data_IF_342040502934
#
_entry.id   IF_342040502934
#
_cell.length_a   1.000
_cell.length_b   1.000
_cell.length_c   1.000
_cell.angle_alpha   90.00
_cell.angle_beta   90.00
_cell.angle_gamma   90.00
#
_symmetry.space_group_name_H-M   'P 1'
#
loop_
_entity.id
_entity.type
_entity.pdbx_description
1 polymer ?
#
# COMPACT_ATOMS: atom_id res chain seq x y z
N UNK A 1 -31.23 -13.47 -9.97
CA UNK A 1 -29.63 -12.90 -10.30
C UNK A 1 -29.73 -11.90 -8.78
N UNK A 2 -29.33 -12.14 -7.96
CA UNK A 2 -29.16 -10.72 -6.78
C UNK A 2 -27.80 -10.37 -6.87
N UNK A 3 -27.68 -9.17 -6.70
CA UNK A 3 -26.26 -8.07 -6.72
C UNK A 3 -25.88 -7.32 -5.59
N UNK A 4 -26.07 -8.39 -4.50
CA UNK A 4 -26.02 -8.06 -3.02
C UNK A 4 -24.42 -8.27 -2.66
N UNK A 5 -23.38 -7.54 -3.02
CA UNK A 5 -21.84 -7.98 -2.90
C UNK A 5 -21.02 -6.72 -2.35
N UNK A 6 -21.61 -5.80 -2.50
CA UNK A 6 -20.56 -4.86 -2.65
C UNK A 6 -21.21 -3.80 -1.56
N UNK A 7 -21.39 -3.91 -0.59
CA UNK A 7 -21.61 -3.08 0.68
C UNK A 7 -20.76 -3.42 2.01
N UNK A 8 -20.24 -3.88 2.09
CA UNK A 8 -18.61 -3.91 3.53
C UNK A 8 -17.24 -2.96 2.55
N UNK A 9 -17.81 -2.11 2.62
CA UNK A 9 -16.36 -1.42 2.68
C UNK A 9 -16.55 -0.33 4.30
N UNK A 10 -15.48 -1.49 4.81
CA UNK A 10 -15.53 -0.97 6.33
C UNK A 10 -15.30 0.24 6.32
N UNK A 11 -15.75 0.88 7.59
CA UNK A 11 -15.68 2.35 8.05
C UNK A 11 -14.30 2.38 8.56
N UNK A 12 -13.57 2.75 7.86
CA UNK A 12 -12.02 2.98 8.64
C UNK A 12 -11.79 4.05 9.69
N UNK A 13 -12.30 3.34 11.10
CA UNK A 13 -12.33 3.75 12.37
C UNK A 13 -10.88 3.79 12.31
N UNK A 14 -10.67 5.75 12.74
CA UNK A 14 -9.64 5.78 13.46
C UNK A 14 -8.79 5.25 14.64
N UNK A 15 -7.92 5.11 14.77
CA UNK A 15 -6.88 4.44 15.46
C UNK A 15 -5.90 5.48 15.94
N UNK A 16 -5.92 5.67 17.47
CA UNK A 16 -4.91 6.59 18.06
C UNK A 16 -3.62 5.67 18.23
N UNK A 17 -2.50 5.79 17.74
CA UNK A 17 -1.09 5.83 18.18
C UNK A 17 -0.58 7.08 18.50
N UNK A 18 -0.40 6.33 20.21
CA UNK A 18 0.34 6.71 21.40
C UNK A 18 1.81 6.40 20.99
N UNK A 19 3.03 7.72 21.13
CA UNK A 19 3.89 7.53 20.65
C UNK A 19 4.94 8.20 21.69
N UNK A 20 6.38 7.78 22.55
CA UNK A 20 7.12 8.32 23.29
C UNK A 20 8.10 8.85 22.53
N UNK A 21 8.53 10.02 22.65
CA UNK A 21 9.86 10.78 21.95
C UNK A 21 10.51 11.55 22.79
N UNK A 22 11.58 11.88 22.73
CA UNK A 22 12.95 13.20 23.07
C UNK A 22 12.11 14.44 23.32
N UNK A 23 12.49 15.13 23.87
CA UNK A 23 12.19 16.54 23.91
C UNK A 23 12.58 17.46 22.48
N UNK A 24 13.95 17.11 22.10
CA UNK A 24 14.36 17.69 20.95
C UNK A 24 14.18 17.26 20.05
N UNK A 25 14.00 15.69 19.63
CA UNK A 25 12.88 15.19 18.59
C UNK A 25 11.57 16.04 18.36
N UNK A 26 10.98 16.39 19.15
CA UNK A 26 9.79 16.99 19.21
C UNK A 26 9.55 18.48 18.65
N UNK A 27 10.54 19.14 18.93
CA UNK A 27 11.11 20.07 18.71
C UNK A 27 11.13 20.62 17.40
N UNK A 28 12.23 19.82 16.71
CA UNK A 28 12.68 19.92 15.34
C UNK A 28 11.34 18.94 14.37
N UNK A 29 10.55 18.53 15.32
CA UNK A 29 9.33 18.08 14.18
C UNK A 29 7.99 19.25 14.15
N UNK A 30 7.94 19.71 15.35
CA UNK A 30 7.13 20.56 15.44
C UNK A 30 7.67 22.12 14.22
N UNK A 31 8.95 22.36 14.51
CA UNK A 31 9.85 23.18 13.52
C UNK A 31 9.52 23.27 12.12
N UNK A 32 9.65 21.95 11.72
CA UNK A 32 9.51 21.04 10.19
C UNK A 32 7.58 21.30 10.01
N UNK A 33 6.65 20.68 10.75
CA UNK A 33 5.42 21.04 10.68
C UNK A 33 5.01 22.42 10.70
N UNK A 34 5.56 23.65 11.28
CA UNK A 34 5.35 24.81 11.40
C UNK A 34 6.08 25.42 9.81
N UNK A 35 7.38 24.86 9.28
CA UNK A 35 7.69 26.10 7.90
C UNK A 35 6.62 25.37 6.84
N UNK A 36 6.10 23.96 7.42
CA UNK A 36 4.63 23.83 6.34
C UNK A 36 3.71 23.95 6.30
N UNK A 37 3.28 25.19 7.42
CA UNK A 37 1.58 25.25 8.23
C UNK A 37 1.06 24.05 8.33
N UNK A 38 1.93 22.85 8.52
CA UNK A 38 0.59 21.30 9.06
C UNK A 38 0.70 21.86 10.82
N UNK A 39 -0.11 21.04 11.32
CA UNK A 39 0.16 20.71 12.64
C UNK A 39 1.11 19.31 12.27
N UNK A 40 1.27 19.32 13.53
CA UNK A 40 2.10 18.11 14.07
C UNK A 40 1.94 16.74 13.96
N UNK A 41 0.60 16.53 13.91
CA UNK A 41 0.28 15.34 13.34
C UNK A 41 -0.07 14.75 12.37
N UNK A 42 -0.43 16.12 11.52
CA UNK A 42 -0.48 15.87 9.89
C UNK A 42 0.62 15.77 9.40
N UNK A 43 1.64 16.84 9.84
CA UNK A 43 2.76 16.30 9.75
C UNK A 43 3.42 15.02 9.69
N UNK A 44 3.67 14.32 11.16
CA UNK A 44 3.52 12.89 11.56
C UNK A 44 3.35 11.46 10.46
N UNK A 45 1.95 11.68 10.18
CA UNK A 45 0.94 10.80 9.37
C UNK A 45 1.13 10.94 7.94
N UNK A 46 1.13 12.00 7.67
CA UNK A 46 2.26 12.25 6.11
C UNK A 46 3.48 11.95 5.49
N UNK A 47 4.16 12.51 6.87
CA UNK A 47 5.88 11.68 7.00
C UNK A 47 5.68 10.08 6.61
N UNK A 48 5.25 9.46 8.22
CA UNK A 48 5.24 8.15 8.30
C UNK A 48 4.12 7.48 6.87
N UNK A 49 3.06 7.88 6.31
CA UNK A 49 3.09 7.41 4.96
C UNK A 49 3.27 7.00 3.73
N UNK A 50 4.27 8.16 3.60
CA UNK A 50 5.15 8.40 2.68
C UNK A 50 5.95 7.83 2.44
N UNK A 51 6.56 7.52 3.54
CA UNK A 51 8.27 6.79 4.07
C UNK A 51 7.91 5.04 3.91
N UNK A 52 6.47 5.03 4.29
CA UNK A 52 6.12 3.40 4.56
C UNK A 52 5.29 3.37 3.20
N UNK A 53 4.98 4.04 2.24
CA UNK A 53 5.34 3.37 0.65
C UNK A 53 6.17 3.79 0.29
N UNK A 54 6.78 3.96 -0.05
CA UNK A 54 8.74 3.84 -0.56
C UNK A 54 9.34 3.01 0.26
N UNK A 55 8.94 2.23 1.39
CA UNK A 55 9.77 0.94 1.68
C UNK A 55 9.32 -0.07 0.90
N UNK A 56 7.40 -0.13 1.08
CA UNK A 56 6.81 -1.02 0.53
C UNK A 56 7.15 -1.29 -1.17
N UNK A 57 7.38 0.01 -1.83
CA UNK A 57 7.83 -0.08 -3.13
C UNK A 57 9.11 -0.33 -3.34
N UNK A 58 10.31 -0.45 -2.59
CA UNK A 58 11.98 -0.59 -2.74
C UNK A 58 11.85 -2.28 -1.94
N UNK A 59 10.57 -3.05 -1.51
CA UNK A 59 10.27 -3.95 -1.13
C UNK A 59 10.88 -5.11 -2.48
N UNK A 60 12.34 -5.61 -2.17
CA UNK A 60 12.17 -6.24 -3.56
C UNK A 60 12.30 -8.27 -3.03
N UNK A 61 12.81 -8.40 -2.33
CA UNK A 61 12.77 -9.91 -1.62
C UNK A 61 11.57 -10.05 -0.88
N UNK A 62 10.85 -11.33 -1.03
CA UNK A 62 9.62 -11.43 -0.22
C UNK A 62 10.61 -12.93 -0.19
N UNK A 63 10.05 -13.17 1.76
CA UNK A 63 10.71 -14.02 2.26
C UNK A 63 8.92 -15.20 2.51
N UNK A 64 9.32 -16.37 2.08
CA UNK A 64 7.77 -17.17 2.09
C UNK A 64 8.28 -18.23 2.94
N UNK A 65 7.05 -18.74 3.86
CA UNK A 65 7.90 -19.60 4.95
C UNK A 65 7.50 -21.46 3.34
N UNK A 66 7.43 -22.33 4.11
CA UNK A 66 7.69 -23.67 3.23
C UNK A 66 6.43 -23.79 2.14
N UNK A 67 4.86 -23.36 3.08
CA UNK A 67 3.84 -23.87 2.44
C UNK A 67 3.26 -22.47 1.37
N UNK A 68 4.35 -21.34 1.98
CA UNK A 68 3.83 -20.36 0.79
C UNK A 68 4.67 -20.36 -0.44
N UNK A 69 5.96 -21.28 -0.31
CA UNK A 69 7.11 -21.63 -1.42
C UNK A 69 6.23 -22.63 -2.19
N UNK A 70 5.81 -23.70 -1.32
CA UNK A 70 5.09 -24.58 -2.03
C UNK A 70 3.71 -24.31 -2.92
N UNK A 71 3.20 -23.22 -3.13
CA UNK A 71 2.21 -23.20 -3.19
C UNK A 71 2.17 -21.63 -5.11
N UNK A 72 3.57 -20.99 -4.49
CA UNK A 72 4.02 -20.41 -5.47
C UNK A 72 4.48 -21.12 -6.41
N UNK A 73 5.46 -22.14 -6.26
CA UNK A 73 5.97 -23.21 -7.37
C UNK A 73 4.90 -23.83 -8.25
N UNK A 74 3.73 -24.65 -7.72
CA UNK A 74 3.00 -24.54 -8.12
C UNK A 74 1.67 -23.64 -8.91
N UNK A 75 2.13 -22.51 -8.85
CA UNK A 75 1.33 -21.34 -9.29
C UNK A 75 2.54 -21.37 -10.63
N UNK A 76 3.49 -21.82 -10.53
CA UNK A 76 4.48 -21.10 -11.62
C UNK A 76 4.09 -22.71 -12.78
N UNK A 77 4.28 -23.75 -12.01
CA UNK A 77 3.88 -24.88 -13.37
C UNK A 77 2.38 -25.22 -13.46
N UNK A 78 1.81 -24.19 -13.12
CA UNK A 78 0.38 -24.48 -13.96
C UNK A 78 0.33 -23.62 -15.11
N UNK A 79 -0.19 -24.41 -16.16
CA UNK A 79 -0.37 -23.74 -17.41
C UNK A 79 -1.36 -22.89 -17.32
N UNK A 80 -1.02 -21.52 -18.23
CA UNK A 80 -1.81 -20.18 -18.27
C UNK A 80 -3.06 -20.59 -18.83
N UNK A 81 -4.29 -20.33 -17.77
CA UNK A 81 -5.40 -20.73 -18.36
C UNK A 81 -6.28 -19.30 -18.88
N UNK A 82 -6.52 -19.70 -20.02
CA UNK A 82 -7.22 -18.32 -20.90
C UNK A 82 -8.02 -17.66 -19.96
N UNK A 83 -7.65 -16.67 -20.12
CA UNK A 83 -8.40 -15.43 -19.22
C UNK A 83 -9.14 -14.45 -20.65
N UNK A 84 -10.18 -14.32 -20.84
CA UNK A 84 -10.63 -13.44 -21.78
C UNK A 84 -10.33 -11.82 -21.81
N UNK A 85 -10.57 -11.69 -20.43
CA UNK A 85 -10.30 -10.26 -19.34
C UNK A 85 -8.53 -10.23 -19.76
N UNK A 86 -7.80 -10.90 -19.62
CA UNK A 86 -6.59 -10.26 -19.91
C UNK A 86 -5.87 -10.24 -21.27
N UNK A 87 -6.66 -11.11 -22.57
CA UNK A 87 -6.70 -11.32 -23.75
C UNK A 87 -6.81 -9.91 -24.05
N UNK A 88 -8.32 -9.42 -23.34
CA UNK A 88 -8.37 -7.92 -24.22
C UNK A 88 -7.68 -6.67 -23.19
N UNK A 89 -7.23 -7.26 -22.30
CA UNK A 89 -5.67 -6.40 -21.61
C UNK A 89 -4.38 -6.07 -22.64
N UNK A 90 -4.43 -7.09 -22.64
CA UNK A 90 -2.99 -7.09 -23.43
C UNK A 90 -3.21 -6.66 -25.36
N UNK A 91 -4.29 -6.76 -25.47
CA UNK A 91 -4.58 -6.24 -27.31
C UNK A 91 -5.25 -4.82 -26.87
N UNK A 92 -5.21 -4.03 -25.40
CA UNK A 92 -5.68 -2.51 -25.41
C UNK A 92 -4.36 -1.78 -25.92
N UNK A 93 -5.03 -0.86 -26.46
CA UNK A 93 -3.48 0.57 -26.88
C UNK A 93 -3.41 1.24 -25.27
N UNK A 94 -2.16 1.46 -25.10
CA UNK A 94 -1.85 2.07 -23.98
C UNK A 94 -2.49 3.83 -24.04
N UNK A 95 -2.84 4.14 -23.03
CA UNK A 95 -3.36 5.72 -23.58
C UNK A 95 -2.96 6.75 -23.40
N UNK A 96 -1.24 6.72 -23.69
CA UNK A 96 -0.32 7.70 -24.18
C UNK A 96 0.42 7.19 -25.10
N UNK A 97 -0.13 6.60 -26.55
CA UNK A 97 0.15 6.31 -27.52
C UNK A 97 -0.78 6.85 -28.69
N UNK A 98 -1.53 8.08 -27.38
CA UNK A 98 -2.58 9.04 -28.70
C UNK A 98 -1.52 10.43 -28.40
#
# INVERSE_FOLDING_TARGET
MSIDGLSNVPVRRGTTINLRVEAETRDLIDDAASVLGKTRTEFMIDTARHHAIDVLLDQRLFVLDDARHAAFVAALDAPPVARPRLSALMERKPAWER
#
